data_IF_410827787752
#
_entry.id   IF_410827787752
#
_cell.length_a   1.000
_cell.length_b   1.000
_cell.length_c   1.000
_cell.angle_alpha   90.00
_cell.angle_beta   90.00
_cell.angle_gamma   90.00
#
_symmetry.space_group_name_H-M   'P 1'
#
loop_
_entity.id
_entity.type
_entity.pdbx_description
1 polymer ?
#
# COMPACT_ATOMS: atom_id res chain seq x y z
N UNK A 1 -3.07 9.51 16.03
CA UNK A 1 -3.66 8.70 16.27
C UNK A 1 -5.80 9.08 15.75
N UNK A 2 -5.88 10.32 15.85
CA UNK A 2 -7.78 10.03 15.97
C UNK A 2 -8.13 10.37 14.79
N UNK A 3 -7.28 10.13 13.63
CA UNK A 3 -7.99 10.08 11.81
C UNK A 3 -9.04 9.35 11.52
N UNK A 4 -8.10 7.21 11.90
CA UNK A 4 -8.56 6.23 11.49
C UNK A 4 -9.60 6.05 12.06
N UNK A 5 -9.86 6.12 13.49
CA UNK A 5 -11.21 5.25 14.67
C UNK A 5 -12.21 6.63 13.96
N UNK A 6 -12.45 8.11 13.21
CA UNK A 6 -13.19 8.30 12.69
C UNK A 6 -13.80 8.53 11.99
N UNK A 7 -13.01 7.94 10.38
CA UNK A 7 -13.71 7.18 9.57
C UNK A 7 -14.37 5.82 9.45
N UNK A 8 -13.69 5.20 10.63
CA UNK A 8 -15.17 4.32 10.64
C UNK A 8 -16.39 4.11 11.01
N UNK A 9 -16.14 5.25 12.02
CA UNK A 9 -17.37 5.73 12.90
C UNK A 9 -18.21 5.73 12.10
N UNK A 10 -18.05 6.96 10.77
CA UNK A 10 -18.84 7.67 9.99
C UNK A 10 -19.27 6.45 9.01
N UNK A 11 -18.19 4.99 8.94
CA UNK A 11 -18.81 4.38 7.81
C UNK A 11 -19.64 3.73 8.54
N UNK A 12 -19.66 3.53 9.86
CA UNK A 12 -20.73 2.52 10.60
C UNK A 12 -22.11 2.73 10.77
N UNK A 13 -22.19 4.21 10.32
CA UNK A 13 -23.49 4.72 10.50
C UNK A 13 -24.01 4.83 9.26
N UNK A 14 -23.41 4.75 8.27
CA UNK A 14 -23.98 4.86 6.80
C UNK A 14 -24.54 3.12 6.41
N UNK A 15 -25.99 3.68 5.64
CA UNK A 15 -26.77 2.89 5.10
C UNK A 15 -26.99 2.81 3.58
N UNK A 16 -26.39 1.67 3.21
CA UNK A 16 -25.38 0.97 3.26
C UNK A 16 -24.52 1.28 3.92
N UNK A 17 -23.59 0.25 4.73
CA UNK A 17 -22.62 0.44 4.99
C UNK A 17 -21.48 0.62 3.91
N UNK A 18 -20.34 0.75 3.84
CA UNK A 18 -19.38 0.64 3.02
C UNK A 18 -18.36 -0.16 2.95
N UNK A 19 -17.98 -1.26 1.82
CA UNK A 19 -16.81 -1.45 1.77
C UNK A 19 -15.57 -0.64 1.58
N UNK A 20 -14.54 -0.78 2.34
CA UNK A 20 -13.50 0.16 2.75
C UNK A 20 -12.13 -0.30 2.70
N UNK A 21 -11.17 0.69 1.24
CA UNK A 21 -10.15 0.49 1.51
C UNK A 21 -9.53 0.91 2.08
N UNK A 22 -8.38 0.88 2.86
CA UNK A 22 -7.49 0.98 3.95
C UNK A 22 -6.02 0.98 3.44
N UNK A 23 -5.25 2.09 3.41
CA UNK A 23 -3.82 2.22 2.75
C UNK A 23 -2.51 2.16 4.19
N UNK A 24 -2.46 1.14 4.39
CA UNK A 24 -0.94 0.66 5.31
C UNK A 24 0.08 0.38 4.32
N UNK A 25 1.25 0.32 4.84
CA UNK A 25 2.59 0.54 3.95
C UNK A 25 3.35 -0.60 4.90
N UNK A 26 4.52 -0.74 3.72
CA UNK A 26 5.55 -1.72 3.68
C UNK A 26 6.63 -1.91 5.06
N UNK A 27 6.13 -0.78 5.44
CA UNK A 27 7.27 0.11 6.82
C UNK A 27 6.43 -0.46 7.92
N UNK A 28 5.11 -0.76 7.90
CA UNK A 28 4.66 -2.13 9.34
C UNK A 28 5.58 -3.40 9.69
N UNK A 29 6.60 -3.64 8.24
CA UNK A 29 7.43 -5.21 8.60
C UNK A 29 8.99 -4.25 9.63
N UNK A 30 8.82 -3.19 9.58
CA UNK A 30 10.18 -2.13 10.52
C UNK A 30 11.43 -2.80 10.66
N UNK A 31 11.62 -3.66 11.87
CA UNK A 31 12.89 -3.56 12.03
C UNK A 31 13.17 -5.26 11.56
N UNK A 32 12.11 -6.16 10.68
CA UNK A 32 12.42 -7.34 10.55
C UNK A 32 13.28 -7.81 9.57
N UNK A 33 13.85 -8.84 9.98
CA UNK A 33 15.40 -9.42 9.43
C UNK A 33 14.96 -10.10 8.08
N UNK A 34 13.67 -11.08 8.08
CA UNK A 34 13.86 -12.05 7.24
C UNK A 34 12.92 -11.18 6.17
N UNK A 35 13.83 -11.27 5.21
CA UNK A 35 12.91 -11.20 3.48
C UNK A 35 12.88 -12.36 2.65
N UNK A 36 11.77 -12.42 2.06
CA UNK A 36 11.17 -11.62 1.57
C UNK A 36 9.78 -11.21 3.07
N UNK A 37 9.46 -10.30 2.75
CA UNK A 37 8.22 -9.84 3.84
C UNK A 37 7.23 -10.56 3.14
N UNK A 38 6.48 -10.99 4.15
CA UNK A 38 4.38 -12.00 3.71
C UNK A 38 4.03 -11.30 4.51
N UNK A 39 2.49 -11.41 4.44
CA UNK A 39 1.45 -10.99 5.04
C UNK A 39 1.08 -11.16 6.28
N UNK A 40 1.57 -12.90 6.50
CA UNK A 40 1.56 -13.34 7.60
C UNK A 40 2.68 -13.32 8.89
N UNK A 41 3.84 -12.52 8.44
CA UNK A 41 5.20 -11.56 9.13
C UNK A 41 4.22 -10.39 10.01
N UNK A 42 4.90 -11.33 11.38
CA UNK A 42 4.62 -10.79 12.58
C UNK A 42 5.52 -8.97 12.40
N UNK A 43 4.34 -8.28 12.56
CA UNK A 43 4.51 -6.61 12.26
C UNK A 43 4.72 -5.57 13.52
N UNK A 44 4.83 -6.31 14.55
CA UNK A 44 4.65 -5.64 16.14
C UNK A 44 6.19 -5.01 16.56
N UNK A 45 7.55 -4.80 15.61
CA UNK A 45 8.85 -3.87 15.63
C UNK A 45 8.97 -3.06 14.72
N UNK A 46 8.04 -1.79 15.05
CA UNK A 46 8.44 -0.60 13.81
C UNK A 46 9.54 0.34 14.11
N UNK A 47 9.88 0.61 13.19
CA UNK A 47 11.20 1.77 12.91
C UNK A 47 10.77 2.90 12.64
N UNK A 48 9.76 3.20 13.11
CA UNK A 48 9.32 4.55 12.87
C UNK A 48 8.19 4.90 13.22
N UNK A 49 7.95 5.68 13.71
CA UNK A 49 6.52 6.31 14.10
C UNK A 49 5.64 6.62 13.06
N UNK A 50 5.85 6.68 11.72
CA UNK A 50 5.20 6.50 10.59
C UNK A 50 4.38 5.17 10.36
N UNK A 51 5.27 4.21 11.04
CA UNK A 51 5.15 2.72 10.78
C UNK A 51 4.39 2.76 11.62
N UNK A 52 4.55 2.95 13.16
CA UNK A 52 3.48 2.54 14.14
C UNK A 52 1.70 2.98 14.13
N UNK A 53 2.02 4.00 13.32
CA UNK A 53 0.70 4.59 13.32
C UNK A 53 0.27 3.62 12.24
N UNK A 54 0.55 3.24 10.98
CA UNK A 54 0.13 2.18 10.17
C UNK A 54 0.25 1.12 10.56
N UNK A 55 0.30 0.60 11.44
CA UNK A 55 0.53 -0.45 12.19
C UNK A 55 -1.38 -0.28 13.46
N UNK A 56 -0.69 0.97 13.99
CA UNK A 56 -2.16 1.22 14.85
C UNK A 56 -3.64 1.11 13.48
N UNK A 57 -3.13 1.78 12.58
CA UNK A 57 -4.71 1.92 11.93
C UNK A 57 -4.90 0.94 11.17
N UNK A 58 -4.22 -0.65 11.28
CA UNK A 58 -4.35 -2.12 10.69
C UNK A 58 -5.06 -2.84 12.26
N UNK A 59 -4.41 -2.79 13.36
CA UNK A 59 -5.64 -3.15 14.63
C UNK A 59 -6.77 -2.38 14.76
N UNK A 60 -7.01 -1.28 14.77
CA UNK A 60 -8.25 -0.55 14.58
C UNK A 60 -8.99 -1.24 13.97
N UNK A 61 -8.34 -1.03 12.47
CA UNK A 61 -9.41 -1.27 11.12
C UNK A 61 -10.17 -3.07 11.72
N UNK A 62 -9.12 -4.02 12.00
CA UNK A 62 -9.40 -5.29 12.65
C UNK A 62 -10.45 -5.62 14.01
N UNK A 63 -10.30 -4.32 14.86
CA UNK A 63 -11.26 -3.86 15.49
C UNK A 63 -12.50 -4.06 14.81
N UNK A 64 -12.93 -2.69 14.15
CA UNK A 64 -13.98 -2.35 14.00
C UNK A 64 -14.83 -3.47 13.07
N UNK A 65 -14.03 -4.43 11.93
CA UNK A 65 -14.39 -5.17 11.38
C UNK A 65 -14.73 -6.38 12.18
N UNK A 66 -14.32 -6.62 13.38
CA UNK A 66 -14.79 -8.08 14.28
C UNK A 66 -15.72 -7.48 15.06
N UNK A 67 -16.10 -6.30 15.54
CA UNK A 67 -17.02 -5.91 16.92
C UNK A 67 -18.62 -5.22 15.62
N UNK A 68 -17.83 -4.69 15.02
CA UNK A 68 -19.20 -4.23 13.80
C UNK A 68 -19.21 -4.76 12.74
N UNK A 69 -18.63 -5.41 12.33
CA UNK A 69 -19.52 -6.09 10.99
C UNK A 69 -18.90 -5.50 9.29
N UNK A 70 -17.78 -4.14 9.72
CA UNK A 70 -17.06 -3.53 8.81
C UNK A 70 -16.56 -4.42 7.69
N UNK A 71 -17.10 -4.16 6.67
CA UNK A 71 -15.93 -4.33 5.19
C UNK A 71 -14.66 -3.79 5.26
N UNK A 72 -13.68 -4.71 5.52
CA UNK A 72 -12.17 -3.49 5.22
C UNK A 72 -11.29 -4.74 4.78
N UNK A 73 -10.53 -3.85 3.59
CA UNK A 73 -9.27 -4.69 3.27
C UNK A 73 -8.41 -3.55 3.31
N UNK A 74 -7.11 -4.06 4.13
CA UNK A 74 -5.86 -3.41 4.24
C UNK A 74 -4.94 -3.40 3.28
N UNK A 75 -4.48 -2.75 2.55
CA UNK A 75 -3.18 -2.13 1.56
C UNK A 75 -1.78 -2.10 1.57
N UNK A 76 -1.10 -3.32 1.76
CA UNK A 76 0.50 -2.73 2.46
C UNK A 76 1.10 -2.22 1.50
N UNK A 77 1.17 -0.77 0.75
CA UNK A 77 1.89 -0.41 -0.61
C UNK A 77 3.43 -0.74 -0.11
N UNK A 78 3.94 -0.82 -1.35
CA UNK A 78 5.27 -0.60 -1.22
C UNK A 78 5.83 0.63 -2.27
N UNK A 79 6.97 0.75 -2.44
CA UNK A 79 7.48 2.39 -3.20
C UNK A 79 6.33 2.17 -4.57
N UNK A 80 5.63 3.46 -4.83
CA UNK A 80 4.88 3.59 -5.31
C UNK A 80 5.17 4.73 -6.89
N UNK A 81 5.02 4.53 -7.69
CA UNK A 81 6.08 5.91 -8.81
C UNK A 81 4.95 6.05 -9.92
N UNK A 82 4.90 7.13 -10.67
CA UNK A 82 4.51 7.66 -11.82
C UNK A 82 4.06 8.50 -11.82
N UNK A 83 3.27 9.48 -13.34
CA UNK A 83 2.54 10.40 -13.16
C UNK A 83 2.12 10.86 -12.06
N UNK A 84 1.81 12.35 -12.03
CA UNK A 84 1.25 13.36 -10.42
C UNK A 84 1.58 12.46 -9.60
N UNK A 85 3.30 12.01 -9.53
CA UNK A 85 3.79 11.32 -8.27
C UNK A 85 4.34 12.34 -7.30
N UNK A 86 4.59 11.84 -6.01
CA UNK A 86 5.40 12.79 -5.13
C UNK A 86 6.68 13.42 -5.49
N UNK A 87 6.51 14.56 -5.72
CA UNK A 87 7.97 15.10 -5.69
C UNK A 87 9.26 15.10 -5.17
N UNK A 88 8.78 14.29 -3.64
CA UNK A 88 9.70 14.30 -2.68
C UNK A 88 10.30 12.69 -2.57
N UNK A 89 10.55 12.04 -3.65
CA UNK A 89 10.37 10.41 -3.95
C UNK A 89 11.51 10.60 -5.06
N UNK A 90 12.51 9.44 -4.89
CA UNK A 90 13.64 9.46 -5.65
C UNK A 90 13.60 9.29 -6.87
N UNK A 91 12.66 8.95 -7.66
CA UNK A 91 12.16 8.78 -9.12
C UNK A 91 11.91 10.08 -9.71
N UNK A 92 11.79 11.42 -9.10
CA UNK A 92 11.71 12.57 -9.34
C UNK A 92 12.38 13.30 -9.36
N UNK A 93 13.42 13.08 -7.78
CA UNK A 93 15.02 13.95 -8.10
C UNK A 93 15.71 13.77 -9.02
N UNK A 94 15.71 12.47 -9.16
CA UNK A 94 16.48 11.59 -10.63
C UNK A 94 15.92 12.37 -11.88
N UNK A 95 14.48 12.22 -12.31
CA UNK A 95 14.40 12.83 -13.59
C UNK A 95 14.91 14.47 -13.56
N UNK A 96 14.23 15.49 -12.20
CA UNK A 96 15.02 17.13 -12.31
C UNK A 96 16.16 16.76 -12.48
N UNK A 97 17.38 15.72 -12.12
CA UNK A 97 18.46 15.90 -11.88
C UNK A 97 19.33 15.66 -13.20
N UNK A 98 18.88 14.65 -13.83
CA UNK A 98 19.33 14.59 -15.25
C UNK A 98 18.66 15.65 -16.21
N UNK A 99 17.82 15.99 -15.90
CA UNK A 99 17.08 17.01 -17.06
C UNK A 99 17.85 18.69 -16.63
N UNK A 100 18.32 18.87 -15.71
CA UNK A 100 19.46 19.75 -15.00
C UNK A 100 21.00 19.83 -15.29
N UNK A 101 21.37 18.66 -16.02
CA UNK A 101 22.61 18.25 -16.27
C UNK A 101 23.73 18.00 -14.40
N UNK A 102 22.82 18.20 -13.52
CA UNK A 102 23.24 17.75 -12.58
C UNK A 102 23.80 15.79 -12.27
N UNK A 103 24.63 16.13 -11.39
CA UNK A 103 25.35 14.32 -10.86
C UNK A 103 23.75 13.65 -9.70
N UNK A 104 23.84 12.67 -10.19
CA UNK A 104 22.91 11.62 -9.77
C UNK A 104 23.58 11.02 -8.16
N UNK A 105 22.57 11.58 -7.14
CA UNK A 105 23.26 10.92 -5.95
C UNK A 105 22.82 9.39 -5.90
N UNK A 106 23.56 8.32 -6.11
CA UNK A 106 23.43 7.28 -5.47
C UNK A 106 23.33 6.80 -4.26
N UNK A 107 22.58 6.22 -3.24
CA UNK A 107 22.36 5.98 -2.12
C UNK A 107 22.69 4.95 -1.61
N UNK A 108 24.19 4.23 -1.24
CA UNK A 108 24.62 2.91 -1.08
C UNK A 108 24.04 2.50 0.99
N UNK A 109 23.40 1.26 0.80
CA UNK A 109 23.52 0.73 2.18
C UNK A 109 24.52 1.12 2.97
N UNK A 110 24.65 0.29 4.52
CA UNK A 110 25.16 0.37 5.30
C UNK A 110 26.66 -0.60 4.80
N UNK A 111 27.78 -0.63 4.91
CA UNK A 111 29.10 -1.03 4.68
C UNK A 111 29.00 -1.34 2.75
N UNK A 112 28.43 -0.42 2.33
CA UNK A 112 28.58 -0.35 0.62
C UNK A 112 27.60 -1.53 -0.15
N UNK A 113 27.01 -1.80 0.31
CA UNK A 113 25.75 -2.77 -0.39
C UNK A 113 24.96 -1.99 -0.82
N UNK A 114 24.50 -2.54 -2.19
CA UNK A 114 23.64 -1.94 -3.20
C UNK A 114 21.91 -2.16 -2.16
N UNK A 115 21.40 -0.99 -2.04
CA UNK A 115 19.67 -1.26 -1.55
C UNK A 115 18.93 -1.00 -3.15
N UNK A 116 18.85 -2.37 -2.99
CA UNK A 116 16.80 -2.30 -3.99
C UNK A 116 15.87 -2.24 -3.14
N UNK A 117 14.82 -1.68 -4.13
CA UNK A 117 13.77 -1.26 -3.52
C UNK A 117 12.71 -1.61 -4.83
N UNK A 118 11.84 -2.55 -4.00
CA UNK A 118 10.55 -2.55 -5.35
C UNK A 118 9.64 -1.19 -5.39
N UNK A 119 9.56 -1.38 -6.71
CA UNK A 119 8.83 -0.10 -7.58
C UNK A 119 7.50 -0.74 -8.16
N UNK A 120 6.58 0.31 -8.01
CA UNK A 120 5.31 -0.33 -8.78
C UNK A 120 5.05 0.66 -9.69
N UNK A 121 4.48 1.05 -10.39
CA UNK A 121 3.35 1.94 -11.17
C UNK A 121 2.39 1.97 -10.97
N UNK A 122 1.52 3.19 -10.41
CA UNK A 122 0.62 3.89 -10.36
C UNK A 122 -0.59 3.02 -10.72
N UNK A 123 -0.55 2.82 -12.09
CA UNK A 123 -1.68 2.25 -12.77
C UNK A 123 -1.71 1.04 -12.15
N UNK A 124 -1.12 0.14 -11.96
CA UNK A 124 -0.96 -1.30 -11.08
C UNK A 124 -1.23 -1.13 -10.01
N UNK A 125 -1.02 -0.11 -9.13
CA UNK A 125 -1.58 0.42 -7.41
C UNK A 125 -3.03 0.79 -7.39
N UNK A 126 -3.28 1.36 -8.65
CA UNK A 126 -4.76 1.83 -9.30
C UNK A 126 -5.91 0.39 -9.29
N UNK A 127 -5.32 -0.68 -10.25
CA UNK A 127 -6.28 -1.67 -10.21
C UNK A 127 -5.90 -2.46 -9.03
N UNK A 128 -4.99 -2.69 -8.04
CA UNK A 128 -5.36 -3.34 -6.91
C UNK A 128 -6.21 -2.80 -5.88
N UNK A 129 -6.18 -1.36 -5.56
CA UNK A 129 -7.06 -0.51 -4.96
C UNK A 129 -8.59 -1.46 -5.68
N UNK A 130 -8.87 -0.94 -7.36
CA UNK A 130 -10.38 -1.19 -7.58
C UNK A 130 -10.57 -2.89 -7.26
N UNK A 131 -9.34 -3.65 -7.28
CA UNK A 131 -9.89 -4.88 -7.15
C UNK A 131 -10.23 -5.40 -5.88
N UNK A 132 -9.64 -4.51 -4.92
CA UNK A 132 -9.86 -4.62 -3.53
C UNK A 132 -11.58 -4.36 -3.05
N UNK A 133 -11.53 -3.41 -3.67
CA UNK A 133 -13.03 -2.71 -3.89
C UNK A 133 -14.08 -3.55 -4.32
N UNK A 134 -14.30 -4.27 -5.72
CA UNK A 134 -14.55 -5.30 -6.42
C UNK A 134 -14.86 -6.74 -5.78
N UNK A 135 -13.75 -7.15 -4.81
CA UNK A 135 -13.97 -8.42 -4.41
C UNK A 135 -14.77 -8.25 -3.01
N UNK A 136 -14.99 -6.84 -1.88
CA UNK A 136 -15.45 -6.83 -0.97
C UNK A 136 -16.69 -8.00 -0.80
N UNK A 137 -16.25 -7.83 0.61
CA UNK A 137 -18.15 -8.32 0.75
C UNK A 137 -18.62 -7.38 1.38
N UNK A 138 -20.09 -7.73 1.70
CA UNK A 138 -20.71 -7.03 1.78
C UNK A 138 -20.68 -6.76 3.66
N UNK A 139 -20.94 -5.61 4.36
CA UNK A 139 -20.60 -5.42 5.74
C UNK A 139 -22.10 -6.03 6.39
N UNK A 140 -21.77 -6.75 7.94
CA UNK A 140 -22.50 -7.72 8.37
C UNK A 140 -23.20 -7.13 9.21
N UNK A 141 -22.94 -5.69 9.77
CA UNK A 141 -22.89 -5.11 10.78
C UNK A 141 -23.27 -5.65 12.30
N UNK A 142 -23.81 -5.52 13.19
CA UNK A 142 -23.43 -5.51 14.57
C UNK A 142 -24.60 -6.82 15.19
N UNK A 143 -24.55 -8.01 15.21
CA UNK A 143 -25.02 -9.03 15.38
C UNK A 143 -25.61 -10.09 14.71
N UNK A 144 -24.99 -10.41 13.59
CA UNK A 144 -24.63 -11.62 12.66
C UNK A 144 -23.87 -12.68 12.83
N UNK A 145 -24.65 -13.73 12.39
CA UNK A 145 -23.33 -14.98 12.84
C UNK A 145 -22.33 -14.78 12.25
N UNK A 146 -21.01 -14.46 12.81
CA UNK A 146 -19.91 -13.93 12.27
C UNK A 146 -19.10 -15.23 11.12
N UNK A 147 -19.80 -15.13 9.71
CA UNK A 147 -18.81 -15.72 8.84
C UNK A 147 -17.47 -15.29 9.44
N UNK A 148 -16.35 -15.98 9.04
CA UNK A 148 -14.78 -15.93 8.94
C UNK A 148 -14.18 -14.08 8.68
N UNK A 149 -13.63 -13.81 10.10
CA UNK A 149 -13.13 -12.23 10.00
C UNK A 149 -12.41 -12.19 8.77
N UNK A 150 -13.38 -11.33 7.56
CA UNK A 150 -12.26 -11.08 6.36
C UNK A 150 -11.57 -9.73 6.71
N UNK A 151 -11.26 -9.33 7.41
CA UNK A 151 -9.96 -7.90 7.73
C UNK A 151 -9.06 -8.70 7.78
N UNK A 152 -8.56 -9.21 6.09
CA UNK A 152 -7.55 -8.92 5.22
C UNK A 152 -6.42 -7.61 5.18
N UNK A 153 -5.11 -8.01 5.35
CA UNK A 153 -4.26 -6.85 5.18
C UNK A 153 -3.22 -7.52 3.93
N UNK A 154 -3.08 -7.12 2.91
CA UNK A 154 -2.94 -7.86 1.63
C UNK A 154 -1.70 -6.94 1.52
N UNK A 155 -0.36 -7.76 1.22
CA UNK A 155 0.39 -6.60 0.13
C UNK A 155 0.16 -6.16 -1.15
N UNK A 156 0.57 -4.70 -1.56
CA UNK A 156 0.45 -4.52 -2.89
C UNK A 156 1.73 -3.58 -3.42
N UNK A 157 2.26 -4.10 -4.23
CA UNK A 157 3.58 -3.36 -4.91
C UNK A 157 4.89 -4.57 -4.96
N UNK A 158 4.95 -5.62 -4.55
CA UNK A 158 5.80 -6.18 -5.14
C UNK A 158 5.52 -7.32 -5.85
N UNK A 159 5.86 -7.00 -8.06
CA UNK A 159 4.73 -7.93 -8.66
C UNK A 159 5.30 -9.68 -8.36
N UNK A 160 6.00 -10.16 -8.04
CA UNK A 160 6.90 -11.46 -7.83
C UNK A 160 6.30 -12.17 -6.46
N UNK A 161 5.72 -11.10 -5.36
CA UNK A 161 5.19 -11.49 -4.31
C UNK A 161 3.50 -11.26 -3.93
N UNK A 162 2.92 -10.75 -4.45
CA UNK A 162 1.51 -10.61 -4.85
C UNK A 162 0.86 -11.78 -4.93
N UNK A 163 1.18 -12.64 -3.87
CA UNK A 163 0.37 -14.12 -4.60
C UNK A 163 -0.80 -14.22 -3.79
N UNK A 164 -1.10 -13.70 -2.70
CA UNK A 164 -2.62 -13.12 -2.42
C UNK A 164 -3.65 -12.13 -2.79
N UNK A 165 -2.68 -11.22 -3.01
CA UNK A 165 -3.38 -10.20 -3.88
C UNK A 165 -3.97 -10.62 -5.68
N UNK A 166 -2.92 -11.70 -6.12
CA UNK A 166 -3.57 -12.17 -7.71
C UNK A 166 -5.00 -12.76 -6.79
N UNK A 167 -4.70 -13.74 -6.19
CA UNK A 167 -5.40 -15.04 -5.68
C UNK A 167 -7.07 -14.21 -4.91
N UNK A 168 -7.15 -12.89 -4.34
CA UNK A 168 -8.25 -12.88 -3.76
C UNK A 168 -8.47 -11.77 -4.56
N UNK A 169 -7.66 -10.20 -5.19
CA UNK A 169 -8.05 -9.20 -5.73
C UNK A 169 -8.28 -9.38 -7.43
N UNK A 170 -7.60 -10.48 -7.87
CA UNK A 170 -7.50 -10.76 -9.19
C UNK A 170 -6.41 -10.11 -9.46
N UNK A 171 -5.95 -9.60 -8.70
CA UNK A 171 -4.11 -8.20 -8.68
C UNK A 171 -3.10 -8.90 -9.18
N UNK A 172 -3.04 -8.44 -10.98
CA UNK A 172 -2.40 -8.72 -12.09
C UNK A 172 -1.36 -7.74 -12.84
N UNK A 173 -0.25 -7.07 -11.81
CA UNK A 173 0.68 -5.98 -12.16
C UNK A 173 1.23 -6.30 -13.75
N UNK A 174 0.83 -5.35 -14.63
CA UNK A 174 1.30 -5.93 -16.04
C UNK A 174 2.43 -4.89 -16.29
N UNK A 175 2.60 -3.88 -15.49
CA UNK A 175 3.75 -2.73 -15.76
C UNK A 175 4.87 -2.93 -15.50
N UNK A 176 5.77 -3.08 -16.62
CA UNK A 176 7.31 -3.20 -15.89
C UNK A 176 8.24 -1.95 -15.75
N UNK A 177 9.50 -1.44 -14.85
CA UNK A 177 9.78 -0.72 -14.49
C UNK A 177 10.44 0.37 -15.87
N UNK A 178 10.77 -0.46 -16.91
CA UNK A 178 10.93 0.51 -18.16
C UNK A 178 9.95 1.15 -18.87
N UNK A 179 8.75 0.44 -18.95
CA UNK A 179 7.39 0.85 -19.27
C UNK A 179 6.84 1.93 -18.81
N UNK A 180 6.49 2.08 -16.96
CA UNK A 180 6.35 2.89 -16.16
C UNK A 180 7.19 4.15 -16.10
N UNK A 181 8.22 3.95 -15.93
CA UNK A 181 9.52 5.03 -16.68
C UNK A 181 8.78 6.47 -17.50
N UNK A 182 9.03 5.50 -18.63
CA UNK A 182 8.79 6.04 -19.87
C UNK A 182 7.59 6.94 -19.93
N UNK A 183 6.52 6.06 -19.22
CA UNK A 183 5.19 7.41 -18.77
C UNK A 183 4.79 8.35 -17.90
N UNK A 184 5.88 7.98 -16.93
CA UNK A 184 6.17 9.42 -16.01
C UNK A 184 7.42 10.33 -16.61
N UNK A 185 8.10 9.80 -17.70
CA UNK A 185 9.30 10.98 -18.25
C UNK A 185 8.45 11.64 -18.81
N UNK A 186 7.26 10.93 -20.10
CA UNK A 186 6.49 11.66 -20.87
C UNK A 186 5.61 12.56 -20.11
N UNK A 187 5.01 12.22 -19.12
CA UNK A 187 4.37 13.14 -18.41
C UNK A 187 4.98 14.62 -17.62
N UNK A 188 6.21 14.26 -17.09
CA UNK A 188 6.99 14.88 -16.38
C UNK A 188 7.59 16.29 -17.73
N UNK A 189 7.83 15.70 -18.81
CA UNK A 189 8.40 16.82 -19.80
C UNK A 189 6.77 17.80 -20.18
N UNK A 190 5.89 16.93 -20.09
CA UNK A 190 4.12 17.86 -20.76
C UNK A 190 4.27 18.88 -19.57
N UNK A 191 4.64 18.64 -18.54
CA UNK A 191 4.57 20.12 -17.46
C UNK A 191 5.16 21.05 -17.22
N UNK A 192 6.66 20.93 -17.75
CA UNK A 192 7.73 22.06 -18.07
C UNK A 192 7.54 23.05 -19.29
#
# INVERSE_FOLDING_TARGET
MHRHGLMFEVCKLMNPQPAIVCASSSSVYGLNKKVPFSEIDRTDNPSSLYAATKKAGEAIAHTYNHIHGLSITGLRFFTVYGPWGRPDMAYFFFTSDILKGKQISVFEGLNGFTVSRDFTCIDDIVKGCLGALDTATKSTGSGGVKARSNCGFIILGIPHRCHLARRELGYKPTTDLQSGLKKFVAWYLDLL
#
